data_IF_974241464622
#
_entry.id   IF_974241464622
#
_cell.length_a   1.000
_cell.length_b   1.000
_cell.length_c   1.000
_cell.angle_alpha   90.00
_cell.angle_beta   90.00
_cell.angle_gamma   90.00
#
_symmetry.space_group_name_H-M   'P 1'
#
loop_
_entity.id
_entity.type
_entity.pdbx_description
1 polymer ?
#
# COMPACT_ATOMS: atom_id res chain seq x y z
N UNK A 1 -7.11 -30.00 -16.40
CA UNK A 1 -5.63 -29.31 -17.18
C UNK A 1 -5.04 -28.52 -15.91
N UNK A 2 -3.84 -28.74 -15.46
CA UNK A 2 -3.13 -28.19 -15.01
C UNK A 2 -2.57 -26.63 -15.48
N UNK A 3 -2.30 -25.55 -15.45
CA UNK A 3 -1.89 -24.63 -15.46
C UNK A 3 -0.05 -24.78 -16.00
N UNK A 4 0.08 -24.08 -17.33
CA UNK A 4 1.79 -23.96 -17.22
C UNK A 4 1.63 -22.33 -17.68
N UNK A 5 2.44 -22.71 -16.33
CA UNK A 5 2.63 -20.94 -15.59
C UNK A 5 3.87 -19.83 -16.38
N UNK A 6 4.07 -20.47 -17.78
CA UNK A 6 5.11 -20.02 -18.62
C UNK A 6 5.99 -19.46 -17.77
N UNK A 7 6.50 -20.35 -16.86
CA UNK A 7 7.87 -19.52 -16.42
C UNK A 7 7.79 -18.37 -14.94
N UNK A 8 6.70 -18.21 -14.85
CA UNK A 8 6.22 -17.11 -13.68
C UNK A 8 5.64 -18.02 -12.44
N UNK A 9 5.98 -17.17 -11.42
CA UNK A 9 6.04 -17.82 -10.05
C UNK A 9 4.31 -18.25 -9.75
N UNK A 10 4.32 -19.05 -9.28
CA UNK A 10 2.68 -19.38 -8.29
C UNK A 10 1.69 -18.24 -7.50
N UNK A 11 2.77 -18.41 -6.58
CA UNK A 11 2.37 -17.17 -5.93
C UNK A 11 1.97 -15.97 -6.02
N UNK A 12 3.30 -15.06 -7.55
CA UNK A 12 2.69 -14.36 -8.01
C UNK A 12 1.74 -14.12 -8.71
N UNK A 13 1.33 -15.22 -9.48
CA UNK A 13 0.06 -15.28 -10.29
C UNK A 13 -1.17 -15.47 -9.37
N UNK A 14 -1.23 -15.75 -7.83
CA UNK A 14 -2.29 -15.43 -7.33
C UNK A 14 -2.75 -14.36 -6.68
N UNK A 15 -1.43 -13.07 -6.60
CA UNK A 15 -1.60 -12.23 -6.34
C UNK A 15 -2.11 -11.45 -7.43
N UNK A 16 -1.47 -11.59 -8.74
CA UNK A 16 -2.18 -11.00 -10.07
C UNK A 16 -3.59 -11.11 -10.37
N UNK A 17 -4.27 -12.35 -9.71
CA UNK A 17 -5.61 -12.57 -10.38
C UNK A 17 -6.27 -11.92 -10.12
N UNK A 18 -6.11 -11.67 -8.39
CA UNK A 18 -7.07 -10.61 -7.24
C UNK A 18 -6.97 -9.30 -7.99
N UNK A 19 -5.74 -8.70 -8.01
CA UNK A 19 -5.74 -7.50 -8.47
C UNK A 19 -5.75 -7.31 -9.72
N UNK A 20 -6.07 -7.91 -10.72
CA UNK A 20 -6.24 -7.74 -12.16
C UNK A 20 -7.92 -7.12 -12.66
N UNK A 21 -8.76 -6.92 -11.83
CA UNK A 21 -9.66 -5.63 -11.75
C UNK A 21 -9.77 -4.92 -11.54
N UNK A 22 -8.83 -4.17 -10.68
CA UNK A 22 -8.81 -2.79 -10.78
C UNK A 22 -7.00 -2.24 -10.69
N UNK A 23 -6.12 -2.92 -10.69
CA UNK A 23 -4.96 -2.98 -10.70
C UNK A 23 -4.11 -3.19 -11.93
N UNK A 24 -4.63 -3.20 -13.20
CA UNK A 24 -3.84 -3.74 -14.09
C UNK A 24 -4.10 -2.49 -15.73
N UNK A 25 -4.49 -1.71 -15.17
CA UNK A 25 -4.35 -0.50 -16.21
C UNK A 25 -2.86 -0.73 -17.10
N UNK A 26 -2.77 0.60 -17.83
CA UNK A 26 -1.51 0.88 -18.56
C UNK A 26 -0.68 1.41 -17.58
N UNK A 27 -1.03 2.42 -16.47
CA UNK A 27 -0.05 2.84 -15.28
C UNK A 27 0.39 1.51 -14.28
N UNK A 28 -0.69 0.54 -14.11
CA UNK A 28 0.18 -0.57 -13.25
C UNK A 28 0.76 -1.59 -13.55
N UNK A 29 0.66 -1.57 -14.99
CA UNK A 29 1.38 -2.52 -15.97
C UNK A 29 2.84 -2.26 -16.00
N UNK A 30 2.97 -0.79 -16.30
CA UNK A 30 4.24 -0.05 -16.40
C UNK A 30 4.69 -0.08 -14.68
N UNK A 31 4.20 0.07 -13.75
CA UNK A 31 4.54 0.14 -11.62
C UNK A 31 5.12 -1.24 -12.10
N UNK A 32 4.39 -2.38 -11.94
CA UNK A 32 4.89 -3.45 -11.28
C UNK A 32 4.69 -4.90 -12.41
N UNK A 33 4.06 -4.71 -13.50
CA UNK A 33 4.13 -5.83 -14.73
C UNK A 33 2.26 -5.89 -15.18
N UNK A 34 2.20 -6.39 -16.27
CA UNK A 34 0.71 -7.23 -16.60
C UNK A 34 0.46 -8.10 -15.73
N UNK A 35 -0.89 -8.13 -15.01
CA UNK A 35 -1.46 -9.15 -14.43
C UNK A 35 -1.83 -10.60 -15.42
N UNK A 36 -1.16 -11.49 -15.40
CA UNK A 36 -1.65 -12.78 -16.41
C UNK A 36 -2.79 -12.44 -16.61
N UNK A 37 -3.50 -12.22 -18.10
CA UNK A 37 -4.80 -12.84 -18.70
C UNK A 37 -4.88 -14.19 -19.03
N UNK A 38 -3.85 -14.92 -19.61
CA UNK A 38 -4.11 -16.67 -19.54
C UNK A 38 -4.58 -16.95 -17.57
N UNK A 39 -3.75 -16.53 -16.61
CA UNK A 39 -4.07 -17.52 -15.67
C UNK A 39 -5.80 -16.64 -14.83
N UNK A 40 -5.99 -15.42 -15.38
CA UNK A 40 -7.25 -14.87 -14.93
C UNK A 40 -8.27 -15.63 -15.72
N UNK A 41 -8.29 -15.68 -17.10
CA UNK A 41 -9.29 -16.84 -17.83
C UNK A 41 -9.16 -18.03 -17.18
N UNK A 42 -8.10 -18.55 -16.56
CA UNK A 42 -7.82 -20.10 -16.36
C UNK A 42 -9.01 -20.17 -14.77
N UNK A 43 -8.95 -19.16 -14.47
CA UNK A 43 -9.10 -19.26 -12.92
C UNK A 43 -11.03 -19.01 -12.87
N UNK A 44 -11.48 -18.27 -14.21
CA UNK A 44 -12.39 -17.78 -14.48
C UNK A 44 -13.52 -18.78 -15.30
N UNK A 45 -12.40 -19.95 -15.87
CA UNK A 45 -13.19 -21.06 -16.63
C UNK A 45 -13.70 -22.42 -15.53
N UNK A 46 -13.32 -22.17 -14.26
CA UNK A 46 -13.03 -23.14 -12.56
C UNK A 46 -14.49 -22.85 -12.25
N UNK A 47 -15.23 -21.83 -12.63
CA UNK A 47 -15.96 -21.58 -11.61
C UNK A 47 -15.84 -21.26 -10.30
N UNK A 48 -14.51 -20.63 -10.09
CA UNK A 48 -14.23 -20.07 -8.73
C UNK A 48 -14.66 -18.90 -8.71
N UNK A 49 -15.65 -18.27 -7.36
CA UNK A 49 -15.92 -16.66 -7.28
C UNK A 49 -14.89 -16.08 -6.60
N UNK A 50 -13.81 -15.09 -7.54
CA UNK A 50 -13.14 -14.33 -6.88
C UNK A 50 -13.93 -13.34 -5.31
N UNK A 51 -13.26 -13.57 -4.38
CA UNK A 51 -13.72 -13.31 -2.90
C UNK A 51 -13.33 -11.25 -3.56
N UNK A 52 -13.69 -10.48 -2.96
CA UNK A 52 -13.59 -9.57 -3.54
C UNK A 52 -13.39 -8.42 -2.03
N UNK A 53 -13.77 -9.05 -1.10
CA UNK A 53 -13.55 -8.58 0.36
C UNK A 53 -13.56 -10.01 1.27
N UNK A 54 -12.81 -9.57 2.88
CA UNK A 54 -13.02 -10.49 3.50
C UNK A 54 -13.32 -9.57 4.52
N UNK A 55 -13.94 -10.20 5.84
CA UNK A 55 -13.95 -9.68 7.58
C UNK A 55 -12.45 -9.81 7.65
N UNK A 56 -12.33 -8.41 7.95
CA UNK A 56 -10.69 -8.51 9.23
C UNK A 56 -11.12 -9.25 10.32
N UNK A 57 -10.32 -9.63 11.07
CA UNK A 57 -10.67 -10.63 12.07
C UNK A 57 -10.24 -9.38 13.46
N UNK A 58 -9.45 -8.68 13.47
CA UNK A 58 -9.12 -7.72 14.46
C UNK A 58 -9.74 -6.55 14.78
N UNK A 59 -11.03 -5.69 13.24
CA UNK A 59 -11.19 -4.40 13.37
C UNK A 59 -12.97 -4.90 13.10
N UNK A 60 -13.22 -5.90 12.61
CA UNK A 60 -14.49 -5.83 11.66
C UNK A 60 -14.64 -5.38 10.60
N UNK A 61 -13.83 -4.80 9.92
CA UNK A 61 -13.81 -4.24 8.40
C UNK A 61 -14.05 -5.16 7.31
N UNK A 62 -14.06 -4.70 6.36
CA UNK A 62 -14.26 -5.40 4.99
C UNK A 62 -13.42 -5.33 3.95
N UNK A 63 -11.71 -5.35 4.29
CA UNK A 63 -10.68 -5.10 3.11
C UNK A 63 -10.63 -5.67 1.50
N UNK A 64 -10.72 -5.09 0.86
CA UNK A 64 -10.74 -5.19 -0.15
C UNK A 64 -9.28 -6.21 -0.39
N UNK A 65 -9.89 -7.36 -1.47
CA UNK A 65 -8.31 -8.03 -1.55
C UNK A 65 -8.23 -7.58 -3.25
N UNK A 66 -8.58 -6.90 -4.27
CA UNK A 66 -7.69 -6.24 -5.24
C UNK A 66 -6.65 -5.24 -4.53
N UNK A 67 -7.40 -4.49 -3.61
CA UNK A 67 -5.84 -3.71 -3.12
C UNK A 67 -4.56 -4.21 -2.12
N UNK A 68 -5.36 -4.85 -1.88
CA UNK A 68 -4.40 -5.96 -0.81
C UNK A 68 -3.18 -6.40 -1.65
N UNK A 69 -3.51 -7.43 -2.41
CA UNK A 69 -2.96 -8.14 -2.96
C UNK A 69 -2.08 -7.44 -4.42
N UNK A 70 -2.69 -6.39 -4.69
CA UNK A 70 -1.77 -5.53 -5.31
C UNK A 70 -0.81 -4.89 -4.80
N UNK A 71 -1.03 -4.04 -3.77
CA UNK A 71 0.09 -3.69 -2.40
C UNK A 71 1.41 -5.33 -2.58
N UNK A 72 0.27 -6.32 -1.59
CA UNK A 72 1.25 -7.82 -1.80
C UNK A 72 1.93 -7.92 -3.08
N UNK A 73 1.86 -8.29 -4.25
CA UNK A 73 2.41 -8.25 -5.59
C UNK A 73 3.70 -7.20 -5.84
N UNK A 74 3.18 -5.88 -5.45
CA UNK A 74 4.49 -5.14 -5.98
C UNK A 74 5.48 -5.20 -4.90
N UNK A 75 5.15 -5.31 -3.51
CA UNK A 75 6.26 -5.83 -2.72
C UNK A 75 6.81 -6.66 -3.30
N UNK A 76 6.27 -8.00 -3.53
CA UNK A 76 6.75 -9.36 -4.10
C UNK A 76 8.10 -9.00 -5.19
N UNK A 77 7.49 -8.50 -5.95
CA UNK A 77 8.05 -8.17 -7.72
C UNK A 77 9.02 -6.63 -7.45
N UNK A 78 8.52 -5.90 -6.65
CA UNK A 78 9.83 -4.79 -6.86
C UNK A 78 9.94 -4.01 -5.56
N UNK A 79 9.51 -4.53 -4.50
CA UNK A 79 10.05 -4.10 -3.20
C UNK A 79 11.49 -4.20 -2.57
N UNK A 80 12.08 -3.48 -2.08
CA UNK A 80 13.32 -3.42 -1.37
C UNK A 80 13.17 -3.03 -0.20
N UNK A 81 12.95 -4.71 0.80
CA UNK A 81 12.63 -4.54 2.23
C UNK A 81 13.96 -4.39 3.09
N UNK A 82 15.00 -4.72 2.68
CA UNK A 82 16.30 -4.00 3.23
C UNK A 82 16.77 -2.44 3.18
N UNK A 83 16.17 -1.93 2.08
CA UNK A 83 16.38 -0.67 2.04
C UNK A 83 15.66 0.33 2.85
N UNK A 84 16.50 1.91 2.64
CA UNK A 84 15.47 2.82 3.44
C UNK A 84 14.40 3.45 1.53
N UNK A 85 15.53 3.25 1.14
CA UNK A 85 15.28 4.23 -0.01
C UNK A 85 13.18 3.53 -0.81
N UNK A 86 12.76 4.53 -1.45
CA UNK A 86 11.30 3.99 -1.76
C UNK A 86 11.72 3.23 -3.00
N UNK A 87 10.37 2.24 -3.52
CA UNK A 87 10.60 1.72 -4.67
C UNK A 87 8.86 1.49 -5.34
N UNK A 88 8.55 1.11 -6.52
CA UNK A 88 7.51 0.92 -7.46
C UNK A 88 6.98 -0.48 -6.18
N UNK A 89 7.43 -1.31 -5.50
CA UNK A 89 6.56 -1.59 -4.56
C UNK A 89 5.78 -0.83 -3.40
N UNK A 90 6.44 0.08 -2.73
CA UNK A 90 5.77 1.38 -1.92
C UNK A 90 4.87 1.60 -2.70
N UNK A 91 4.81 2.08 -4.02
CA UNK A 91 3.89 2.83 -5.18
C UNK A 91 2.22 2.11 -5.33
N UNK A 92 2.47 0.95 -4.90
CA UNK A 92 1.79 0.03 -5.62
C UNK A 92 1.07 -0.78 -4.38
N UNK A 93 1.24 0.15 -3.04
CA UNK A 93 0.56 0.24 -1.82
C UNK A 93 0.33 1.65 -1.00
N UNK A 94 0.95 1.96 0.01
CA UNK A 94 0.93 2.73 1.14
C UNK A 94 1.54 3.93 0.07
N UNK A 95 2.79 4.15 -0.68
CA UNK A 95 3.27 5.28 -1.43
C UNK A 95 2.16 5.95 -2.44
N UNK A 96 1.39 4.97 -2.86
CA UNK A 96 0.30 5.30 -4.05
C UNK A 96 -0.80 6.37 -3.18
N UNK A 97 -0.92 6.02 -2.04
CA UNK A 97 -2.57 6.17 -1.13
C UNK A 97 -1.56 7.53 -0.36
N UNK A 98 -0.54 7.56 0.10
CA UNK A 98 0.14 8.94 0.80
C UNK A 98 -0.07 9.92 0.07
N UNK A 99 0.15 9.76 -1.45
CA UNK A 99 0.69 10.68 -2.56
C UNK A 99 -1.03 11.14 -3.14
N UNK A 100 -2.15 10.20 -3.24
CA UNK A 100 -3.48 10.93 -3.52
C UNK A 100 -4.28 11.23 -1.71
N UNK A 101 -3.84 11.08 -0.72
CA UNK A 101 -4.04 11.62 0.04
C UNK A 101 -3.29 13.29 0.45
N UNK A 102 -1.75 13.18 -0.08
CA UNK A 102 -1.34 14.44 0.36
C UNK A 102 -2.13 15.35 -1.46
N UNK A 103 -2.67 14.49 -2.41
CA UNK A 103 -3.40 15.55 -3.24
C UNK A 103 -4.71 16.20 -2.85
N UNK A 104 -4.95 15.76 -1.99
CA UNK A 104 -6.89 15.94 -0.81
C UNK A 104 -6.13 16.54 0.03
N UNK A 105 -5.23 16.82 0.62
CA UNK A 105 -4.79 17.64 1.37
C UNK A 105 -4.75 19.05 1.00
N UNK A 106 -4.20 18.70 -0.35
CA UNK A 106 -3.80 19.79 -1.02
C UNK A 106 -5.49 20.98 -1.75
N UNK A 107 -5.93 19.81 -2.07
CA UNK A 107 -7.05 20.29 -2.69
C UNK A 107 -8.01 20.88 -1.53
N UNK A 108 -8.46 20.30 -0.41
CA UNK A 108 -8.63 21.07 1.02
C UNK A 108 -7.91 21.89 1.43
N UNK A 109 -7.05 22.33 1.37
CA UNK A 109 -5.67 23.28 2.27
C UNK A 109 -6.33 24.31 2.67
N UNK A 110 -7.37 24.69 2.23
CA UNK A 110 -7.82 26.58 2.75
C UNK A 110 -8.92 26.55 4.12
N UNK A 111 -9.22 25.24 4.12
CA UNK A 111 -10.10 24.57 5.47
C UNK A 111 -8.93 23.98 6.08
N UNK A 112 -7.55 23.42 5.74
CA UNK A 112 -6.86 22.74 6.50
C UNK A 112 -5.06 22.97 6.41
N UNK A 113 -4.93 24.22 6.87
CA UNK A 113 -3.53 24.66 6.59
C UNK A 113 -2.32 23.85 7.12
N UNK A 114 -2.81 23.13 8.16
CA UNK A 114 -1.75 22.37 8.49
C UNK A 114 -1.68 20.82 8.47
N UNK A 115 -0.77 20.36 7.79
CA UNK A 115 -0.72 18.89 7.23
C UNK A 115 -0.50 18.27 8.07
N UNK A 116 -0.42 18.30 9.48
CA UNK A 116 0.00 17.47 10.67
C UNK A 116 -1.52 17.10 11.02
N UNK A 117 -1.96 18.39 11.09
CA UNK A 117 -3.67 18.41 11.82
C UNK A 117 -4.68 17.91 10.63
N UNK A 118 -4.42 17.78 9.03
CA UNK A 118 -5.38 16.64 8.24
C UNK A 118 -4.94 15.36 8.72
N UNK A 119 -3.89 15.34 8.49
CA UNK A 119 -2.84 13.52 9.02
C UNK A 119 -3.95 13.04 9.95
N UNK A 120 -3.78 13.60 11.23
CA UNK A 120 -4.46 13.30 12.24
C UNK A 120 -5.84 13.05 12.24
N UNK A 121 -6.92 13.60 11.66
CA UNK A 121 -8.02 13.81 11.41
C UNK A 121 -8.54 12.98 10.22
N UNK A 122 -7.85 12.44 9.35
CA UNK A 122 -8.11 11.90 8.22
C UNK A 122 -7.46 10.38 8.06
N UNK A 123 -6.53 10.72 8.37
CA UNK A 123 -5.40 9.52 7.36
C UNK A 123 -6.16 7.65 8.49
N UNK A 124 -6.01 7.02 8.02
CA UNK A 124 -6.96 5.63 8.73
C UNK A 124 -8.04 5.71 9.79
N UNK A 125 -8.60 6.26 9.11
CA UNK A 125 -10.07 6.91 10.42
C UNK A 125 -11.46 6.00 9.64
N UNK A 126 -11.73 5.14 10.06
CA UNK A 126 -13.29 4.44 9.57
C UNK A 126 -14.29 5.39 9.58
N UNK A 127 -14.45 6.58 10.17
CA UNK A 127 -15.78 7.25 9.98
C UNK A 127 -15.62 8.77 9.04
N UNK A 128 -14.52 8.84 8.60
CA UNK A 128 -14.25 10.22 7.84
C UNK A 128 -13.79 9.66 6.24
N UNK A 129 -14.56 10.63 5.50
CA UNK A 129 -14.29 10.25 4.04
C UNK A 129 -12.93 10.86 3.70
N UNK A 130 -11.91 9.80 3.42
CA UNK A 130 -10.59 9.92 2.98
C UNK A 130 -10.33 9.21 1.74
N UNK A 131 -9.13 9.44 1.06
CA UNK A 131 -8.69 8.60 -0.17
C UNK A 131 -7.90 7.68 0.56
N UNK A 132 -7.28 7.57 1.93
CA UNK A 132 -6.48 6.45 2.81
C UNK A 132 -7.20 6.46 3.78
N UNK A 133 -8.05 5.79 3.77
CA UNK A 133 -8.95 5.17 4.92
C UNK A 133 -7.91 4.18 5.91
N UNK A 134 -8.80 3.32 6.81
CA UNK A 134 -8.30 2.14 7.89
C UNK A 134 -7.84 1.10 6.89
N UNK A 135 -9.44 1.00 6.06
CA UNK A 135 -9.09 -0.07 5.30
C UNK A 135 -7.87 -0.41 4.02
N UNK A 136 -7.39 0.64 3.44
CA UNK A 136 -6.37 0.80 2.92
C UNK A 136 -5.11 0.78 3.36
N UNK A 137 -4.99 1.24 4.76
CA UNK A 137 -3.68 1.16 5.81
C UNK A 137 -3.81 -0.44 5.78
N UNK A 138 -4.80 -0.96 6.23
CA UNK A 138 -4.86 -2.44 6.50
C UNK A 138 -4.53 -3.22 5.69
N UNK A 139 -4.43 -3.00 4.23
CA UNK A 139 -4.54 -3.55 3.11
C UNK A 139 -3.16 -3.04 2.56
N UNK A 140 -1.99 -2.21 2.77
CA UNK A 140 -1.12 -1.99 2.76
C UNK A 140 -0.02 -2.45 3.32
N UNK A 141 -0.48 -2.99 4.75
CA UNK A 141 0.33 -3.10 5.85
C UNK A 141 0.50 -4.79 5.90
N UNK A 142 -0.74 -5.33 5.68
CA UNK A 142 -0.83 -6.68 5.48
C UNK A 142 -0.43 -7.20 3.84
N UNK A 143 -0.82 -6.29 3.51
CA UNK A 143 0.56 -7.04 1.34
C UNK A 143 1.82 -6.57 1.65
N UNK A 144 2.13 -5.66 2.91
CA UNK A 144 3.59 -5.86 2.69
C UNK A 144 4.07 -6.97 3.73
N UNK A 145 3.07 -7.33 4.68
CA UNK A 145 3.55 -8.67 5.59
C UNK A 145 3.74 -9.48 5.07
N UNK A 146 2.63 -9.85 3.69
CA UNK A 146 2.42 -11.40 3.31
C UNK A 146 3.33 -11.21 2.22
N UNK A 147 3.76 -10.01 1.71
CA UNK A 147 4.80 -10.48 0.60
C UNK A 147 6.14 -11.13 0.82
N UNK A 148 6.48 -10.20 1.97
CA UNK A 148 7.74 -10.83 2.90
C UNK A 148 8.12 -11.87 3.35
N UNK A 149 6.57 -12.64 3.83
CA UNK A 149 6.61 -13.76 3.96
C UNK A 149 6.87 -14.79 2.79
N UNK A 150 6.41 -14.28 1.39
CA UNK A 150 6.03 -15.21 0.69
C UNK A 150 7.69 -14.90 -0.21
N UNK A 151 8.38 -13.99 0.20
CA UNK A 151 9.81 -13.76 -0.32
C UNK A 151 10.80 -14.54 0.74
N UNK A 152 10.42 -14.92 1.94
CA UNK A 152 10.86 -16.02 2.70
C UNK A 152 10.29 -17.24 2.74
N UNK A 153 9.46 -17.47 1.68
CA UNK A 153 9.90 -18.86 0.73
C UNK A 153 8.76 -19.94 1.41
N UNK A 154 7.03 -18.82 1.87
CA UNK A 154 6.27 -19.41 2.27
C UNK A 154 5.60 -18.96 0.75
N UNK A 155 4.47 -19.96 0.24
CA UNK A 155 3.60 -19.75 -0.33
C UNK A 155 2.42 -18.73 0.02
N UNK A 156 1.78 -18.02 -1.19
CA UNK A 156 1.21 -17.07 -0.25
C UNK A 156 -0.28 -17.42 0.10
N UNK A 157 -0.62 -18.57 -0.47
CA UNK A 157 -2.07 -19.08 0.51
C UNK A 157 -1.41 -20.04 1.80
N UNK A 158 -0.31 -20.10 1.86
CA UNK A 158 0.31 -20.30 3.42
C UNK A 158 0.37 -19.46 4.41
N UNK A 159 0.80 -18.32 3.37
CA UNK A 159 1.27 -16.92 3.98
C UNK A 159 0.16 -15.74 4.45
N UNK A 160 -0.90 -15.95 3.91
CA UNK A 160 -2.24 -15.44 4.11
C UNK A 160 -2.75 -16.21 5.41
N UNK A 161 -2.85 -17.70 5.25
CA UNK A 161 -3.78 -18.52 6.35
C UNK A 161 -3.13 -18.58 7.62
N UNK A 162 -1.91 -18.04 8.00
CA UNK A 162 -0.75 -17.95 8.84
C UNK A 162 -1.01 -16.53 9.56
N UNK A 163 -1.43 -15.64 8.45
CA UNK A 163 -1.49 -14.53 8.88
C UNK A 163 -3.01 -13.94 9.40
N UNK A 164 -3.83 -14.65 8.96
CA UNK A 164 -5.24 -14.34 9.23
C UNK A 164 -5.89 -15.46 10.41
N UNK A 165 -5.12 -16.68 10.59
CA UNK A 165 -6.08 -17.83 10.96
C UNK A 165 -5.28 -18.08 12.12
N UNK A 166 -3.95 -18.89 11.84
CA UNK A 166 -3.03 -19.07 13.07
C UNK A 166 -2.34 -17.87 13.65
N UNK A 167 -2.05 -17.06 13.10
CA UNK A 167 -1.30 -15.74 13.85
C UNK A 167 0.18 -16.50 13.90
N UNK A 168 0.70 -17.50 13.50
CA UNK A 168 1.73 -18.01 13.33
C UNK A 168 2.93 -16.89 12.44
N UNK A 169 2.56 -16.32 11.45
CA UNK A 169 3.23 -15.72 10.90
C UNK A 169 3.57 -14.17 11.61
N UNK A 170 4.95 -14.03 11.53
CA UNK A 170 5.92 -12.84 12.03
C UNK A 170 5.12 -12.41 13.52
N UNK A 171 5.12 -13.72 14.18
CA UNK A 171 4.56 -13.89 15.78
C UNK A 171 3.31 -13.34 16.06
N UNK A 172 2.45 -13.16 15.63
CA UNK A 172 1.22 -12.58 15.86
C UNK A 172 -0.30 -12.73 14.78
N UNK A 173 0.71 -12.35 13.50
CA UNK A 173 -0.01 -12.02 12.02
C UNK A 173 -0.84 -10.84 12.28
N UNK A 174 -1.62 -10.89 11.76
CA UNK A 174 -3.06 -9.61 12.07
C UNK A 174 -2.99 -8.77 12.99
N UNK A 175 -2.57 -9.44 14.44
CA UNK A 175 -2.28 -8.73 15.36
C UNK A 175 -1.31 -7.92 15.98
N UNK A 176 -0.42 -7.96 14.70
CA UNK A 176 0.57 -7.29 14.88
C UNK A 176 1.25 -7.04 13.73
N UNK A 177 0.01 -6.12 12.90
CA UNK A 177 0.13 -5.88 11.93
C UNK A 177 1.08 -5.01 11.27
N UNK A 178 0.76 -3.63 12.10
CA UNK A 178 1.31 -2.38 12.35
C UNK A 178 2.57 -2.42 12.85
N UNK A 179 2.92 -2.95 13.99
CA UNK A 179 4.41 -3.15 14.41
C UNK A 179 5.23 -4.04 13.34
N UNK A 180 4.66 -4.73 13.24
CA UNK A 180 5.71 -5.44 12.25
C UNK A 180 6.28 -4.52 11.03
N UNK A 181 4.80 -3.99 10.04
CA UNK A 181 4.81 -3.04 8.94
C UNK A 181 6.05 -2.00 9.62
N UNK A 182 5.98 -1.16 10.80
CA UNK A 182 6.37 0.00 11.10
C UNK A 182 7.93 -0.52 11.57
N UNK A 183 8.24 -1.62 12.27
CA UNK A 183 9.77 -2.12 12.47
C UNK A 183 10.54 -2.48 11.06
N UNK A 184 9.79 -3.31 10.21
CA UNK A 184 10.60 -4.06 8.69
C UNK A 184 10.71 -3.07 7.49
N UNK A 185 9.30 -1.95 7.16
CA UNK A 185 9.58 -1.07 6.66
C UNK A 185 10.20 0.57 6.74
N UNK A 186 9.51 0.71 7.97
CA UNK A 186 10.17 2.01 8.09
C UNK A 186 11.02 1.96 9.43
N UNK A 187 11.67 1.04 9.81
CA UNK A 187 12.72 0.84 10.64
C UNK A 187 12.33 0.83 12.06
N UNK A 188 11.39 1.08 11.98
CA UNK A 188 11.10 1.16 14.07
C UNK A 188 11.41 2.67 14.39
N UNK A 189 11.08 3.82 13.59
CA UNK A 189 11.47 5.04 13.56
C UNK A 189 10.33 6.01 13.52
N UNK A 190 10.40 7.13 14.45
CA UNK A 190 9.43 8.02 13.46
C UNK A 190 10.45 8.90 12.82
N UNK A 191 11.62 9.09 12.63
CA UNK A 191 12.46 9.64 12.32
C UNK A 191 13.22 9.30 10.37
N UNK A 192 13.10 8.05 11.39
CA UNK A 192 12.96 6.88 9.27
C UNK A 192 11.86 6.88 8.67
N UNK A 193 10.82 7.15 9.70
CA UNK A 193 9.19 6.84 8.60
C UNK A 193 9.61 8.73 8.03
N UNK A 194 9.40 9.34 8.49
CA UNK A 194 9.28 10.61 8.53
C UNK A 194 10.47 10.88 7.05
N UNK A 195 11.77 10.72 6.83
CA UNK A 195 12.68 10.67 5.56
C UNK A 195 11.50 9.73 4.28
N UNK A 196 11.37 8.42 4.96
CA UNK A 196 10.72 7.47 4.06
C UNK A 196 9.71 8.08 3.33
N UNK A 197 9.05 8.50 4.21
CA UNK A 197 7.56 9.25 3.64
C UNK A 197 8.24 10.93 2.86
N UNK A 198 8.72 11.38 3.16
CA UNK A 198 9.10 12.50 2.60
C UNK A 198 9.95 12.18 0.76
N UNK A 199 10.59 11.16 0.77
CA UNK A 199 11.19 10.37 -0.09
C UNK A 199 10.22 9.92 -1.12
N UNK A 200 9.21 9.06 -0.54
CA UNK A 200 8.45 9.29 -1.83
C UNK A 200 7.29 10.36 -2.18
N UNK A 201 6.98 11.16 -1.31
CA UNK A 201 6.46 12.35 -2.17
C UNK A 201 7.31 13.44 -2.29
N UNK A 202 8.94 13.27 -2.25
CA UNK A 202 9.80 13.93 -3.48
C UNK A 202 10.94 13.84 -4.34
N UNK A 203 11.12 12.47 -4.15
CA UNK A 203 12.13 11.68 -5.11
C UNK A 203 11.84 11.57 -6.19
N UNK A 204 13.00 12.10 -6.94
CA UNK A 204 13.29 11.93 -8.20
C UNK A 204 13.89 11.08 -8.93
N UNK A 205 14.90 9.88 -8.29
CA UNK A 205 15.14 8.77 -8.85
C UNK A 205 14.92 7.75 -9.75
N UNK A 206 13.82 7.29 -9.61
CA UNK A 206 13.20 6.66 -10.30
C UNK A 206 11.33 7.18 -11.27
N UNK A 207 11.87 7.28 -12.42
CA UNK A 207 11.05 7.98 -13.81
C UNK A 207 9.48 7.47 -13.66
N UNK A 208 9.36 6.12 -13.44
CA UNK A 208 8.23 5.63 -13.16
C UNK A 208 7.12 6.27 -11.91
N UNK A 209 7.87 6.15 -10.34
CA UNK A 209 7.96 6.61 -9.42
C UNK A 209 7.20 8.54 -9.67
N UNK A 210 8.19 9.18 -10.41
CA UNK A 210 8.32 10.42 -10.56
C UNK A 210 6.72 10.61 -11.65
N UNK A 211 6.73 10.15 -12.64
CA UNK A 211 5.54 10.35 -13.16
C UNK A 211 4.17 9.55 -12.72
N UNK A 212 4.26 8.36 -12.09
CA UNK A 212 2.87 8.27 -11.40
C UNK A 212 2.82 9.04 -10.10
N UNK A 213 3.20 10.04 -9.56
CA UNK A 213 3.38 11.21 -8.12
C UNK A 213 2.87 12.04 -8.85
N UNK A 214 3.07 12.38 -10.50
CA UNK A 214 2.16 13.87 -10.78
C UNK A 214 1.15 13.37 -11.45
N UNK A 215 0.75 12.05 -11.69
CA UNK A 215 -0.32 11.98 -12.43
C UNK A 215 -1.59 11.36 -11.06
N UNK A 216 -1.26 11.22 -10.34
CA UNK A 216 -2.14 10.77 -9.07
C UNK A 216 -2.40 12.21 -8.44
N UNK A 217 -1.70 13.18 -8.43
CA UNK A 217 -1.84 14.67 -7.80
C UNK A 217 -2.57 15.05 -9.01
N UNK A 218 -2.27 15.14 -9.88
CA UNK A 218 -3.03 16.00 -10.96
C UNK A 218 -4.51 15.39 -10.93
N UNK A 219 -4.91 14.06 -10.86
CA UNK A 219 -6.09 13.40 -11.11
C UNK A 219 -7.03 14.15 -9.99
N UNK A 220 -6.29 14.23 -8.63
CA UNK A 220 -7.06 14.36 -7.48
C UNK A 220 -7.33 15.80 -7.31
N UNK A 221 -6.54 16.85 -8.21
CA UNK A 221 -7.29 18.40 -7.86
C UNK A 221 -7.50 18.79 -8.91
N UNK A 222 -9.01 18.67 -8.47
CA UNK A 222 -10.17 19.61 -9.63
C UNK A 222 -10.21 20.77 -8.86
N UNK A 223 -9.98 21.84 -9.09
CA UNK A 223 -10.17 23.55 -9.13
C UNK A 223 -9.50 23.65 -7.58
N UNK A 224 -8.25 22.83 -6.77
CA UNK A 224 -7.51 23.52 -6.17
C UNK A 224 -5.63 23.83 -6.25
N UNK A 225 -5.06 24.14 -5.14
CA UNK A 225 -3.57 24.45 -5.49
C UNK A 225 -3.12 23.25 -5.88
N UNK A 226 -2.54 22.90 -7.05
CA UNK A 226 -1.67 22.24 -7.68
C UNK A 226 -0.07 22.26 -7.71
N UNK A 227 -0.18 22.57 -6.21
CA UNK A 227 1.04 22.42 -5.31
C UNK A 227 2.00 20.82 -5.32
N UNK A 228 3.21 20.86 -6.08
CA UNK A 228 3.73 19.83 -5.80
C UNK A 228 4.50 19.62 -4.33
N UNK A 229 4.72 18.34 -3.96
CA UNK A 229 5.47 18.22 -2.62
C UNK A 229 6.64 19.18 -2.41
N UNK A 230 7.58 18.68 -3.56
CA UNK A 230 8.98 19.44 -3.52
C UNK A 230 8.72 20.65 -3.77
N UNK A 231 7.60 21.72 -3.45
CA UNK A 231 7.08 22.98 -3.82
C UNK A 231 6.61 23.87 -2.33
N UNK A 232 6.57 22.94 -1.64
CA UNK A 232 5.82 23.49 -0.40
C UNK A 232 7.41 23.89 0.67
N UNK A 233 7.12 24.72 1.89
CA UNK A 233 8.15 25.13 2.71
C UNK A 233 8.63 23.81 3.23
N UNK A 234 10.11 22.81 3.21
CA UNK A 234 10.42 22.29 3.65
C UNK A 234 9.81 21.72 5.41
N UNK A 235 9.37 22.68 5.94
CA UNK A 235 8.59 22.56 7.69
C UNK A 235 7.06 21.96 7.17
N UNK A 236 6.76 22.44 6.27
CA UNK A 236 5.09 22.43 5.86
C UNK A 236 4.87 20.87 5.68
N UNK A 237 5.69 20.47 4.58
CA UNK A 237 5.64 18.99 4.49
C UNK A 237 5.88 17.65 4.84
N UNK A 238 7.03 18.63 6.19
CA UNK A 238 7.33 17.85 7.60
C UNK A 238 6.65 17.29 8.23
N UNK A 239 5.44 18.64 8.27
CA UNK A 239 4.61 18.10 9.20
C UNK A 239 3.25 17.23 8.58
N UNK A 240 3.31 17.00 7.45
CA UNK A 240 2.34 16.34 6.89
C UNK A 240 2.87 14.79 7.19
N UNK A 241 4.42 14.44 7.07
CA UNK A 241 5.22 13.51 7.23
C UNK A 241 5.14 13.11 8.87
N UNK A 242 5.74 13.96 9.57
CA UNK A 242 5.26 13.77 10.86
C UNK A 242 3.66 13.03 11.39
N UNK A 243 2.95 13.93 10.97
CA UNK A 243 1.78 12.94 11.39
C UNK A 243 1.29 11.65 10.95
N UNK A 244 1.93 11.44 9.64
CA UNK A 244 1.95 10.29 8.68
C UNK A 244 2.77 9.21 10.12
N UNK A 245 3.60 9.67 10.31
CA UNK A 245 4.76 8.35 11.13
C UNK A 245 4.58 8.66 12.31
N UNK A 246 3.95 9.52 13.02
CA UNK A 246 3.22 9.13 14.16
C UNK A 246 2.26 8.14 14.30
N UNK A 247 1.00 8.50 13.40
CA UNK A 247 -0.56 7.52 13.32
C UNK A 247 0.53 6.30 12.96
N UNK A 248 1.37 5.43 12.35
CA UNK A 248 1.97 4.41 12.30
C UNK A 248 2.51 3.86 13.65
N UNK A 249 3.27 4.50 14.18
CA UNK A 249 3.82 4.52 15.68
C UNK A 249 2.79 4.17 16.66
N UNK A 250 1.73 4.92 16.83
CA UNK A 250 0.85 4.96 17.29
C UNK A 250 0.24 3.30 17.29
N UNK A 251 -0.29 2.88 16.10
CA UNK A 251 -0.92 1.93 15.64
C UNK A 251 0.34 0.70 15.78
N UNK A 252 1.48 0.89 15.93
CA UNK A 252 2.17 -0.45 16.29
C UNK A 252 2.72 -0.04 17.53
N UNK A 253 2.17 0.78 18.88
CA UNK A 253 2.48 0.77 20.12
C UNK A 253 0.88 0.20 20.66
N UNK A 254 -0.08 0.04 20.04
CA UNK A 254 -0.86 -0.61 20.52
C UNK A 254 -1.45 -2.05 20.36
N UNK A 255 -0.24 -2.70 19.47
CA UNK A 255 -0.07 -4.03 19.01
C UNK A 255 0.88 -4.59 19.71
#
# INVERSE_FOLDING_TARGET
MAYLHGGKDQDELVMEYFRAREYNNEQWKQLIGEASPSFVNYVAGRNVTRMNHFVDPSTGLQPGTAHLFAAANGHLVKGNPGGTDVNRGDVAGWGGDIITFYAEWRRDSDANASGYTFVKNRLGKINVVSTFGLADLIEDADGFNIAMAVKGGLSVQQAVRDYYTTGELTKGGHLRRFRNYYNDRFKGSQASAIEIIREMLTDAGDGIIVGGRLYLIEMQIDGGSKLLPSMLPYNRLTEFCKGFAELLQEKAGQE
#
